data_IF_165876287034
#
_entry.id   IF_165876287034
#
_cell.length_a   1.000
_cell.length_b   1.000
_cell.length_c   1.000
_cell.angle_alpha   90.00
_cell.angle_beta   90.00
_cell.angle_gamma   90.00
#
_symmetry.space_group_name_H-M   'P 1'
#
loop_
_entity.id
_entity.type
_entity.pdbx_description
1 polymer ?
#
# COMPACT_ATOMS: atom_id res chain seq x y z
N UNK A 1 -3.72 -20.50 -20.08
CA UNK A 1 -3.79 -19.32 -18.87
C UNK A 1 -3.38 -20.03 -17.73
N UNK A 2 -2.80 -19.55 -16.44
CA UNK A 2 -2.53 -19.36 -15.93
C UNK A 2 -3.88 -19.13 -14.63
N UNK A 3 -4.02 -19.52 -13.47
CA UNK A 3 -5.38 -19.19 -12.55
C UNK A 3 -5.04 -17.79 -12.15
N UNK A 4 -3.48 -17.33 -12.02
CA UNK A 4 -3.01 -15.93 -11.67
C UNK A 4 -3.27 -14.68 -12.33
N UNK A 5 -2.78 -15.45 -14.01
CA UNK A 5 -3.57 -14.64 -15.21
C UNK A 5 -4.99 -14.45 -14.83
N UNK A 6 -5.78 -15.59 -14.87
CA UNK A 6 -7.02 -15.37 -15.05
C UNK A 6 -8.02 -14.23 -14.00
N UNK A 7 -7.38 -14.32 -12.76
CA UNK A 7 -7.59 -13.50 -11.66
C UNK A 7 -7.10 -12.21 -12.01
N UNK A 8 -5.81 -12.06 -12.37
CA UNK A 8 -5.57 -10.36 -13.37
C UNK A 8 -6.70 -10.11 -14.37
N UNK A 9 -7.28 -11.00 -15.38
CA UNK A 9 -7.95 -10.45 -16.14
C UNK A 9 -9.44 -10.20 -15.75
N UNK A 10 -9.70 -10.97 -14.52
CA UNK A 10 -11.02 -10.51 -14.08
C UNK A 10 -10.90 -8.89 -13.27
N UNK A 11 -10.02 -8.68 -12.77
CA UNK A 11 -9.53 -7.75 -11.96
C UNK A 11 -9.90 -6.56 -13.12
N UNK A 12 -9.18 -6.93 -14.48
CA UNK A 12 -8.87 -5.94 -15.78
C UNK A 12 -10.79 -5.36 -15.76
N UNK A 13 -11.61 -6.56 -15.69
CA UNK A 13 -13.04 -6.27 -15.67
C UNK A 13 -13.86 -5.59 -14.59
N UNK A 14 -12.94 -5.31 -13.50
CA UNK A 14 -13.67 -5.01 -12.28
C UNK A 14 -14.52 -6.00 -11.60
N UNK A 15 -14.43 -7.37 -12.18
CA UNK A 15 -14.73 -8.80 -11.00
C UNK A 15 -13.97 -9.12 -10.35
N UNK A 16 -13.83 -8.18 -8.94
CA UNK A 16 -12.71 -8.38 -8.14
C UNK A 16 -13.27 -9.49 -7.00
N UNK A 17 -14.79 -9.91 -6.94
CA UNK A 17 -15.11 -11.02 -5.89
C UNK A 17 -14.78 -12.44 -6.51
N UNK A 18 -15.03 -12.45 -8.23
CA UNK A 18 -14.71 -13.69 -8.50
C UNK A 18 -13.45 -13.61 -8.77
N UNK A 19 -12.02 -12.56 -8.98
CA UNK A 19 -11.31 -12.40 -8.73
C UNK A 19 -9.91 -12.89 -7.45
N UNK A 20 -11.03 -12.81 -6.10
CA UNK A 20 -10.43 -12.94 -4.71
C UNK A 20 -10.95 -14.67 -4.73
N UNK A 21 -12.00 -15.43 -5.45
CA UNK A 21 -12.13 -16.90 -5.05
C UNK A 21 -11.12 -17.09 -6.03
N UNK A 22 -10.79 -17.40 -6.93
CA UNK A 22 -9.22 -17.71 -7.90
C UNK A 22 -8.15 -17.32 -7.09
N UNK A 23 -7.82 -16.75 -6.34
CA UNK A 23 -6.55 -16.45 -5.27
C UNK A 23 -6.85 -17.01 -3.98
N UNK A 24 -7.98 -17.11 -3.71
CA UNK A 24 -7.92 -17.79 -2.67
C UNK A 24 -7.71 -19.46 -2.68
N UNK A 25 -8.07 -20.19 -3.84
CA UNK A 25 -7.60 -21.39 -3.97
C UNK A 25 -6.48 -21.81 -4.41
N UNK A 26 -5.82 -20.65 -4.75
CA UNK A 26 -3.94 -20.79 -5.12
C UNK A 26 -3.21 -21.13 -3.57
N UNK A 27 -2.37 -22.11 -4.21
CA UNK A 27 -1.71 -23.10 -3.16
C UNK A 27 -0.29 -23.59 -3.95
N UNK A 28 0.79 -23.67 -3.20
CA UNK A 28 2.13 -24.40 -3.64
C UNK A 28 2.40 -23.62 -4.47
N UNK A 29 2.61 -21.91 -4.51
CA UNK A 29 3.11 -20.93 -5.47
C UNK A 29 4.29 -20.80 -5.24
N UNK A 30 5.49 -20.44 -6.31
CA UNK A 30 6.43 -19.78 -5.84
C UNK A 30 6.45 -18.47 -5.26
N UNK A 31 7.68 -18.38 -3.81
CA UNK A 31 7.76 -17.19 -3.44
C UNK A 31 7.21 -15.46 -4.04
N UNK A 32 7.34 -15.69 -5.49
CA UNK A 32 7.52 -14.34 -6.49
C UNK A 32 5.95 -14.31 -6.58
N UNK A 33 5.52 -15.69 -7.17
CA UNK A 33 3.91 -15.86 -7.21
C UNK A 33 3.17 -15.77 -6.04
N UNK A 34 3.38 -16.55 -4.87
CA UNK A 34 2.64 -15.77 -3.63
C UNK A 34 2.85 -14.47 -3.31
N UNK A 35 3.61 -13.18 -3.35
CA UNK A 35 3.81 -11.88 -3.53
C UNK A 35 2.70 -11.40 -4.33
N UNK A 36 2.69 -11.73 -5.72
CA UNK A 36 1.62 -11.19 -7.01
C UNK A 36 0.08 -11.73 -6.35
N UNK A 37 0.25 -12.75 -5.72
CA UNK A 37 -1.11 -13.51 -5.07
C UNK A 37 -1.72 -12.62 -4.35
N UNK A 38 -0.79 -12.36 -3.42
CA UNK A 38 -1.34 -11.43 -1.96
C UNK A 38 -1.79 -10.25 -2.63
N UNK A 39 -0.49 -9.33 -3.39
CA UNK A 39 -0.87 -8.03 -3.82
C UNK A 39 -1.99 -7.94 -4.43
N UNK A 40 -2.34 -8.86 -5.28
CA UNK A 40 -3.98 -8.95 -6.36
C UNK A 40 -5.30 -8.98 -5.00
N UNK A 41 -4.92 -9.53 -3.82
CA UNK A 41 -6.16 -9.97 -3.40
C UNK A 41 -6.20 -8.54 -2.37
N UNK A 42 -5.15 -8.36 -1.93
CA UNK A 42 -5.32 -6.55 -1.35
C UNK A 42 -5.75 -5.18 -2.36
N UNK A 43 -5.20 -5.63 -3.63
CA UNK A 43 -5.67 -4.72 -4.64
C UNK A 43 -7.67 -4.70 -4.56
N UNK A 44 -7.56 -6.19 -4.45
CA UNK A 44 -9.35 -6.53 -4.90
C UNK A 44 -10.32 -6.08 -3.63
N UNK A 45 -9.63 -5.60 -2.39
CA UNK A 45 -10.49 -5.74 -1.41
C UNK A 45 -10.19 -4.48 -1.23
N UNK A 46 -9.31 -3.87 -1.37
CA UNK A 46 -9.79 -2.24 -1.58
C UNK A 46 -10.08 -1.40 -2.24
N UNK A 47 -10.59 -2.48 -3.86
CA UNK A 47 -11.44 -1.85 -4.87
C UNK A 47 -13.47 -2.23 -3.87
N UNK A 48 -13.33 -3.11 -3.41
CA UNK A 48 -14.22 -3.20 -3.07
C UNK A 48 -14.63 -2.96 -1.78
N UNK A 49 -13.70 -1.63 -1.65
CA UNK A 49 -13.90 -0.88 -0.13
C UNK A 49 -14.17 -1.74 1.09
N UNK A 50 -13.26 -2.68 1.23
CA UNK A 50 -13.79 -3.46 1.98
C UNK A 50 -11.86 -3.49 3.22
N UNK A 51 -11.62 -2.31 3.73
CA UNK A 51 -10.21 -1.30 3.56
C UNK A 51 -9.65 -2.36 4.63
N UNK A 52 -10.31 -2.57 5.75
CA UNK A 52 -9.45 -3.73 7.12
C UNK A 52 -9.27 -5.01 6.43
N UNK A 53 -9.47 -5.64 5.56
CA UNK A 53 -9.26 -7.26 4.46
C UNK A 53 -8.09 -6.55 3.86
N UNK A 54 -8.12 -5.57 3.16
CA UNK A 54 -6.86 -5.09 2.19
C UNK A 54 -5.34 -4.75 3.09
N UNK A 55 -5.62 -3.85 4.48
CA UNK A 55 -4.59 -3.83 4.96
C UNK A 55 -3.70 -5.68 5.37
N UNK A 56 -4.79 -5.93 6.44
CA UNK A 56 -4.85 -7.29 6.27
C UNK A 56 -3.92 -8.48 5.68
N UNK A 57 -4.16 -8.19 4.42
CA UNK A 57 -3.80 -9.00 2.72
C UNK A 57 -2.38 -8.34 2.92
N UNK A 58 -2.09 -6.94 2.58
CA UNK A 58 -1.15 -6.01 2.34
C UNK A 58 0.39 -6.32 3.57
N UNK A 59 -0.38 -6.27 4.94
CA UNK A 59 0.53 -6.73 5.67
C UNK A 59 1.04 -8.50 5.83
N UNK A 60 0.13 -8.64 5.80
CA UNK A 60 0.87 -10.62 4.70
C UNK A 60 1.79 -10.46 4.26
N UNK A 61 1.78 -9.64 3.13
CA UNK A 61 2.66 -9.29 2.19
C UNK A 61 3.92 -8.94 2.56
N UNK A 62 3.74 -7.92 3.56
CA UNK A 62 5.14 -6.95 3.73
C UNK A 62 5.74 -8.32 4.84
N UNK A 63 5.47 -8.92 5.31
CA UNK A 63 5.93 -9.96 6.64
C UNK A 63 6.73 -11.05 5.45
N UNK A 64 6.59 -10.83 3.88
CA UNK A 64 7.45 -11.72 3.25
C UNK A 64 7.97 -11.14 1.80
N UNK A 65 7.68 -9.34 2.05
CA UNK A 65 8.43 -8.56 1.32
C UNK A 65 8.55 -7.23 1.88
N UNK A 66 9.31 -6.97 2.86
CA UNK A 66 9.36 -5.69 3.44
C UNK A 66 9.74 -4.42 2.13
N UNK A 67 10.07 -4.52 1.65
CA UNK A 67 10.50 -3.88 0.53
C UNK A 67 9.42 -3.44 -0.83
N UNK A 68 8.07 -4.50 -0.54
CA UNK A 68 6.64 -4.23 -1.14
C UNK A 68 6.20 -2.92 -1.17
N UNK A 69 6.31 -1.73 -1.82
CA UNK A 69 5.91 -0.61 -1.75
C UNK A 69 4.94 -0.17 -2.43
N UNK A 70 3.95 -1.34 -3.16
CA UNK A 70 3.02 -1.55 -3.56
C UNK A 70 1.97 -1.69 -2.57
N UNK A 71 1.88 -2.52 -1.35
CA UNK A 71 1.59 -3.65 -0.64
C UNK A 71 1.63 -2.28 0.87
N UNK A 72 2.48 -1.76 1.19
CA UNK A 72 2.65 -0.67 2.32
C UNK A 72 1.88 0.45 1.58
N UNK A 73 1.76 1.18 0.62
CA UNK A 73 0.63 2.09 -0.28
C UNK A 73 -0.42 1.67 -0.25
N UNK A 74 -0.98 0.17 -0.51
CA UNK A 74 -2.13 0.03 -0.33
C UNK A 74 -2.70 -0.25 1.41
N UNK A 75 -1.84 -0.04 2.69
CA UNK A 75 -1.81 -0.41 3.59
C UNK A 75 -2.73 1.68 4.37
N UNK A 76 -1.34 1.66 3.62
CA UNK A 76 -1.48 3.78 3.79
C UNK A 76 -2.81 4.03 3.39
N UNK A 77 -3.14 3.44 1.64
CA UNK A 77 -4.49 4.52 1.59
C UNK A 77 -5.68 4.03 2.03
N UNK A 78 -5.64 2.74 2.20
CA UNK A 78 -7.00 1.97 3.34
C UNK A 78 -7.09 2.75 4.11
N UNK A 79 -5.86 2.88 5.03
CA UNK A 79 -6.35 3.60 6.61
C UNK A 79 -7.25 5.08 5.98
N UNK A 80 -6.12 5.93 5.08
CA UNK A 80 -6.74 6.78 4.65
C UNK A 80 -8.10 6.99 4.16
N UNK A 81 -8.86 6.09 3.66
CA UNK A 81 -10.22 5.57 2.92
C UNK A 81 -11.10 5.60 4.26
N UNK A 82 -10.44 4.76 5.63
CA UNK A 82 -10.80 4.94 6.86
C UNK A 82 -11.03 6.02 7.46
N UNK A 83 -10.43 6.82 7.37
CA UNK A 83 -9.75 8.33 8.16
C UNK A 83 -8.91 8.37 9.03
N UNK A 84 -8.33 7.34 8.82
CA UNK A 84 -7.35 6.79 10.30
C UNK A 84 -6.12 7.22 9.52
N UNK A 85 -5.82 8.58 10.04
CA UNK A 85 -4.66 9.16 9.14
C UNK A 85 -3.55 8.89 10.01
N UNK A 86 -3.83 8.56 11.58
CA UNK A 86 -2.53 8.30 12.18
C UNK A 86 -1.63 7.21 12.04
N UNK A 87 -2.64 5.60 11.93
CA UNK A 87 -2.03 4.80 11.31
C UNK A 87 -1.41 4.86 9.78
N UNK A 88 -2.23 6.00 8.75
CA UNK A 88 -1.54 5.96 7.83
C UNK A 88 -0.38 6.77 7.78
N UNK A 89 -0.16 7.72 8.53
CA UNK A 89 1.40 8.49 8.78
C UNK A 89 2.24 7.52 9.42
N UNK A 90 1.66 6.86 10.29
CA UNK A 90 2.58 5.77 10.61
C UNK A 90 3.41 4.82 9.81
N UNK A 91 1.93 4.40 8.94
CA UNK A 91 2.74 2.87 7.67
C UNK A 91 3.68 3.83 6.63
N UNK A 92 3.59 5.23 6.61
CA UNK A 92 4.59 5.40 5.21
C UNK A 92 5.77 5.77 6.17
N UNK A 93 5.54 6.53 7.33
CA UNK A 93 6.85 6.43 8.17
C UNK A 93 7.64 5.43 8.16
N UNK A 94 7.60 4.33 8.71
CA UNK A 94 7.81 2.92 8.99
C UNK A 94 8.22 2.42 7.78
N UNK A 95 7.75 2.35 6.57
CA UNK A 95 8.16 1.57 5.37
C UNK A 95 9.15 2.60 5.03
N UNK A 96 9.27 4.04 4.81
CA UNK A 96 10.48 4.87 4.16
C UNK A 96 11.62 4.88 5.38
N UNK A 97 11.56 4.57 6.62
CA UNK A 97 12.47 4.75 7.20
C UNK A 97 13.78 3.82 7.41
N UNK A 98 13.09 2.39 6.33
CA UNK A 98 13.67 1.26 5.94
C UNK A 98 14.41 1.10 4.34
N UNK A 99 13.06 1.55 3.62
CA UNK A 99 13.34 1.74 2.12
C UNK A 99 12.88 3.17 1.70
N UNK A 100 13.69 2.95 0.17
CA UNK A 100 13.82 4.19 -0.74
C UNK A 100 11.96 3.88 -1.48
N UNK A 101 12.17 5.73 -1.36
CA UNK A 101 10.54 5.75 -1.86
C UNK A 101 10.81 5.35 -4.24
N UNK A 102 9.60 4.92 -4.04
CA UNK A 102 9.54 4.75 -5.80
C UNK A 102 7.94 5.69 -5.78
N UNK A 103 6.96 5.03 -5.58
CA UNK A 103 5.98 5.44 -5.66
C UNK A 103 5.17 6.10 -4.75
N UNK A 104 5.76 6.03 -3.71
CA UNK A 104 5.59 7.27 -2.53
C UNK A 104 6.28 8.65 -2.52
N UNK A 105 7.14 8.95 -3.09
CA UNK A 105 7.24 10.42 -4.22
C UNK A 105 6.72 11.16 -4.25
N UNK A 106 5.42 11.17 -5.04
CA UNK A 106 4.18 11.64 -5.03
C UNK A 106 3.47 12.05 -3.74
N UNK A 107 3.31 10.79 -2.41
CA UNK A 107 2.52 10.99 -1.23
C UNK A 107 3.12 11.74 -0.77
N UNK A 108 4.42 11.78 -0.88
CA UNK A 108 5.65 12.92 0.16
C UNK A 108 5.46 14.22 -0.34
N UNK A 109 5.59 14.58 -1.52
CA UNK A 109 5.08 16.17 -2.33
C UNK A 109 3.87 16.25 -1.89
N UNK A 110 2.48 15.47 -2.04
CA UNK A 110 1.00 15.90 -1.19
C UNK A 110 1.44 16.32 0.30
N UNK A 111 1.80 15.12 1.26
CA UNK A 111 2.06 16.03 2.87
C UNK A 111 2.99 16.77 2.70
N UNK A 112 3.98 17.23 2.31
CA UNK A 112 4.50 18.24 2.46
C UNK A 112 3.73 19.29 2.09
N UNK A 113 2.55 19.72 0.73
CA UNK A 113 1.90 20.54 0.91
C UNK A 113 0.83 20.31 1.88
N UNK A 114 0.47 19.33 2.61
CA UNK A 114 -0.57 19.51 3.58
C UNK A 114 -0.23 20.41 4.57
N UNK A 115 1.17 19.47 5.13
CA UNK A 115 1.92 20.31 6.00
C UNK A 115 2.08 21.98 6.04
N UNK A 116 2.59 22.26 4.49
CA UNK A 116 2.13 24.15 4.48
C UNK A 116 0.97 24.70 4.43
N UNK A 117 -0.17 24.12 4.19
CA UNK A 117 -1.75 24.42 4.50
C UNK A 117 -2.06 24.49 5.85
N UNK A 118 -1.29 23.78 6.73
CA UNK A 118 -1.49 23.73 8.09
C UNK A 118 -2.40 22.53 8.73
N UNK A 119 -2.51 21.07 7.28
CA UNK A 119 -3.12 20.15 7.72
C UNK A 119 -2.86 19.55 8.66
N UNK A 120 -1.38 18.72 8.72
CA UNK A 120 -0.46 18.55 9.04
C UNK A 120 -0.22 19.01 10.86
N UNK A 121 -0.04 19.08 11.84
CA UNK A 121 0.21 20.16 12.58
C UNK A 121 1.25 19.40 13.89
N UNK A 122 1.20 18.52 14.06
CA UNK A 122 1.69 17.21 14.79
C UNK A 122 3.53 17.68 14.70
N UNK A 123 4.56 18.10 15.45
CA UNK A 123 5.81 18.52 15.19
C UNK A 123 6.80 17.31 15.22
N UNK A 124 6.53 16.13 15.21
CA UNK A 124 7.36 14.91 15.16
C UNK A 124 7.05 14.63 13.65
N UNK A 125 5.77 14.28 13.39
CA UNK A 125 5.32 13.72 12.50
C UNK A 125 5.87 14.32 11.03
N UNK A 126 5.64 16.33 11.46
CA UNK A 126 6.23 17.02 10.22
C UNK A 126 7.29 17.14 10.00
N UNK A 127 8.66 16.59 11.80
CA UNK A 127 9.83 16.80 11.00
C UNK A 127 10.43 15.18 10.25
N UNK A 128 9.83 14.31 10.61
CA UNK A 128 10.00 12.95 10.26
C UNK A 128 9.61 12.77 8.38
N UNK A 129 7.98 13.50 8.40
CA UNK A 129 7.99 13.98 6.83
C UNK A 129 8.98 14.43 5.70
N UNK A 130 9.64 15.97 6.45
CA UNK A 130 10.27 16.35 5.99
C UNK A 130 11.66 15.82 5.33
N UNK A 131 12.29 15.00 6.94
CA UNK A 131 13.59 14.21 6.98
C UNK A 131 13.29 13.23 5.64
N UNK A 132 12.14 12.15 5.42
CA UNK A 132 12.19 11.76 4.80
C UNK A 132 11.86 12.19 3.12
N UNK A 133 10.95 13.01 2.93
CA UNK A 133 10.73 13.70 1.96
C UNK A 133 12.80 14.65 1.45
N UNK A 134 13.67 14.88 2.07
CA UNK A 134 14.90 15.38 1.91
C UNK A 134 15.57 13.89 1.47
N UNK A 135 15.04 13.06 2.13
CA UNK A 135 16.46 11.55 1.40
C UNK A 135 15.48 10.92 0.02
N UNK A 136 14.42 11.09 -0.17
CA UNK A 136 13.99 10.78 -1.36
C UNK A 136 14.00 11.81 -2.51
N UNK A 137 14.81 13.03 -2.16
CA UNK A 137 14.74 13.98 -3.42
C UNK A 137 13.14 14.87 -3.56
N UNK A 138 12.71 15.05 -3.01
CA UNK A 138 11.05 15.43 -2.92
C UNK A 138 10.91 16.71 -2.41
N UNK A 139 12.26 17.07 -2.33
CA UNK A 139 12.34 18.74 -2.00
C UNK A 139 12.79 19.43 -3.12
N UNK A 140 11.91 20.44 -3.41
CA UNK A 140 12.20 21.10 -4.58
C UNK A 140 12.63 22.51 -4.71
#
# INVERSE_FOLDING_TARGET
MTPLQKAKDLMEKGQYMPAITILNDLNGLSPRSENYRLLFMADCWFRLEEYNWAIDIADKLLQKDERNELASMMKYLSYCSLKDFDNALAEIIDFLSNNEADLYKVTLEELLTDIRDGFVTDKEIISKIKELALQNNCLK
#
